data_IF_825577905569
#
_entry.id   IF_825577905569
#
_cell.length_a   1.000
_cell.length_b   1.000
_cell.length_c   1.000
_cell.angle_alpha   90.00
_cell.angle_beta   90.00
_cell.angle_gamma   90.00
#
_symmetry.space_group_name_H-M   'P 1'
#
loop_
_entity.id
_entity.type
_entity.pdbx_description
1 polymer ?
#
# COMPACT_ATOMS: atom_id res chain seq x y z
N UNK A 1 16.89 -25.20 0.24
CA UNK A 1 16.71 -25.16 -1.23
C UNK A 1 15.38 -25.18 -1.92
N UNK A 2 14.74 -26.12 -1.83
CA UNK A 2 13.30 -26.28 -2.53
C UNK A 2 12.44 -25.77 -2.07
N UNK A 3 12.31 -25.69 -0.43
CA UNK A 3 11.33 -24.74 0.39
C UNK A 3 11.89 -23.24 0.07
N UNK A 4 13.26 -22.79 -0.21
CA UNK A 4 13.67 -21.12 -0.38
C UNK A 4 12.81 -21.28 -1.85
N UNK A 5 12.83 -21.82 -2.70
CA UNK A 5 12.74 -21.50 -4.26
C UNK A 5 10.80 -21.18 -3.62
N UNK A 6 10.32 -22.33 -3.48
CA UNK A 6 8.87 -22.03 -2.89
C UNK A 6 8.34 -20.82 -2.61
N UNK A 7 8.93 -20.93 -1.57
CA UNK A 7 8.41 -19.24 -0.88
C UNK A 7 9.27 -17.85 -2.10
N UNK A 8 10.09 -17.83 -2.05
CA UNK A 8 10.02 -17.09 -3.42
C UNK A 8 9.62 -17.14 -4.47
N UNK A 9 8.42 -18.13 -4.86
CA UNK A 9 7.59 -18.36 -6.17
C UNK A 9 7.10 -17.74 -5.57
N UNK A 10 5.68 -18.29 -3.96
CA UNK A 10 4.67 -17.22 -3.52
C UNK A 10 4.81 -16.43 -2.78
N UNK A 11 6.01 -15.70 -2.77
CA UNK A 11 6.20 -14.15 -2.55
C UNK A 11 5.82 -13.52 -4.20
N UNK A 12 6.05 -14.13 -5.29
CA UNK A 12 6.71 -13.30 -6.81
C UNK A 12 4.84 -13.97 -7.07
N UNK A 13 4.29 -14.59 -6.82
CA UNK A 13 2.53 -14.76 -6.71
C UNK A 13 2.33 -13.70 -6.02
N UNK A 14 1.71 -13.77 -4.83
CA UNK A 14 1.22 -13.07 -3.99
C UNK A 14 1.66 -11.15 -4.35
N UNK A 15 2.96 -10.66 -4.30
CA UNK A 15 3.59 -9.50 -4.71
C UNK A 15 3.23 -9.29 -5.80
N UNK A 16 2.61 -10.22 -6.83
CA UNK A 16 2.50 -9.62 -8.10
C UNK A 16 0.95 -9.28 -8.43
N UNK A 17 0.20 -9.52 -7.34
CA UNK A 17 -0.89 -9.19 -7.47
C UNK A 17 -2.03 -7.63 -7.58
N UNK A 18 -0.95 -7.14 -6.43
CA UNK A 18 -1.09 -5.99 -6.05
C UNK A 18 -0.41 -4.58 -6.78
N UNK A 19 0.96 -5.01 -6.78
CA UNK A 19 1.88 -4.37 -7.30
C UNK A 19 2.43 -4.22 -8.88
N UNK A 20 2.45 -5.64 -9.28
CA UNK A 20 2.92 -5.69 -10.78
C UNK A 20 1.47 -5.10 -11.93
N UNK A 21 0.12 -5.63 -11.20
CA UNK A 21 -0.64 -5.62 -11.67
C UNK A 21 -1.36 -3.83 -11.75
N UNK A 22 -0.85 -3.19 -10.48
CA UNK A 22 -1.24 -1.72 -9.99
C UNK A 22 -0.21 -0.42 -11.38
N UNK A 23 0.87 -1.09 -11.39
CA UNK A 23 2.16 -0.42 -11.98
C UNK A 23 1.86 -0.65 -13.10
N UNK A 24 2.26 -1.92 -13.91
CA UNK A 24 2.80 -2.88 -14.98
C UNK A 24 0.92 -3.12 -15.91
N UNK A 25 0.34 -3.06 -15.09
CA UNK A 25 -1.20 -3.43 -15.95
C UNK A 25 -2.39 -2.50 -16.87
N UNK A 26 -1.71 -1.02 -16.21
CA UNK A 26 -2.11 0.59 -17.20
C UNK A 26 -1.35 0.42 -18.56
N UNK A 27 -0.26 0.29 -18.55
CA UNK A 27 0.53 0.43 -19.36
C UNK A 27 0.69 -1.01 -20.54
N UNK A 28 0.52 -2.02 -19.96
CA UNK A 28 0.60 -3.14 -21.22
C UNK A 28 -0.60 -3.09 -21.73
N UNK A 29 -1.73 -2.74 -21.21
CA UNK A 29 -3.05 -2.60 -21.53
C UNK A 29 -3.03 -1.24 -22.19
N UNK A 30 -2.53 0.05 -22.13
CA UNK A 30 -2.48 1.39 -23.11
C UNK A 30 -1.44 0.58 -23.68
N UNK A 31 -0.62 0.11 -24.26
CA UNK A 31 0.17 -0.17 -25.40
C UNK A 31 -0.38 -1.47 -26.40
N UNK A 32 -0.85 -2.38 -25.72
CA UNK A 32 -1.87 -3.20 -26.46
C UNK A 32 -3.25 -2.54 -27.08
N UNK A 33 -3.35 -1.61 -26.57
CA UNK A 33 -4.83 -0.52 -27.56
C UNK A 33 -3.76 0.39 -28.27
N UNK A 34 -2.39 1.12 -27.81
CA UNK A 34 -1.82 1.43 -29.19
C UNK A 34 -1.85 0.87 -29.92
N UNK A 35 -1.06 -0.46 -30.30
CA UNK A 35 -1.17 -1.29 -30.90
C UNK A 35 -2.53 -0.99 -32.00
N UNK A 36 -3.47 -0.84 -31.46
CA UNK A 36 -4.93 -0.89 -31.88
C UNK A 36 -4.76 0.36 -33.00
N UNK A 37 -4.46 0.98 -32.65
CA UNK A 37 -5.19 2.46 -33.11
C UNK A 37 -4.41 2.67 -34.27
N UNK A 38 -3.72 2.20 -34.61
CA UNK A 38 -3.20 2.45 -36.05
C UNK A 38 -2.55 1.35 -37.17
N UNK A 39 -3.56 -0.02 -37.28
CA UNK A 39 -4.04 -0.84 -38.26
C UNK A 39 -5.11 0.01 -38.51
N UNK A 40 -5.17 1.13 -39.74
CA UNK A 40 -6.37 1.92 -40.31
C UNK A 40 -7.31 1.39 -41.22
N UNK A 41 -8.09 0.67 -40.35
CA UNK A 41 -10.14 0.71 -41.11
C UNK A 41 -10.51 0.53 -39.96
N UNK A 42 -11.19 1.56 -40.15
CA UNK A 42 -12.74 2.08 -39.90
C UNK A 42 -13.01 2.46 -38.27
N UNK A 43 -13.69 3.18 -37.89
CA UNK A 43 -14.09 3.86 -36.92
C UNK A 43 -15.33 3.04 -36.38
N UNK A 44 -15.88 2.02 -37.22
CA UNK A 44 -17.08 1.82 -37.04
C UNK A 44 -17.45 0.31 -36.88
N UNK A 45 -16.38 -0.70 -36.24
CA UNK A 45 -16.47 -2.52 -36.22
C UNK A 45 -16.39 -3.05 -34.94
N UNK A 46 -17.07 -3.18 -34.19
CA UNK A 46 -16.84 -4.03 -32.85
C UNK A 46 -16.52 -5.78 -32.96
N UNK A 47 -15.50 -5.68 -33.71
CA UNK A 47 -14.84 -7.34 -34.23
C UNK A 47 -13.72 -7.47 -33.03
N UNK A 48 -14.39 -9.09 -33.06
CA UNK A 48 -13.87 -10.11 -31.57
C UNK A 48 -12.33 -9.87 -31.57
N UNK A 49 -11.46 -9.76 -31.07
CA UNK A 49 -10.00 -9.37 -31.22
C UNK A 49 -9.49 -10.99 -31.06
N UNK A 50 -8.39 -11.19 -31.82
CA UNK A 50 -7.62 -12.68 -31.63
C UNK A 50 -7.29 -12.36 -30.50
N UNK A 51 -7.38 -13.59 -29.37
CA UNK A 51 -6.99 -13.58 -28.02
C UNK A 51 -5.76 -14.07 -28.09
N UNK A 52 -5.28 -14.29 -29.12
CA UNK A 52 -3.76 -15.49 -29.44
C UNK A 52 -3.06 -14.15 -29.57
N UNK A 53 -2.96 -12.86 -30.67
CA UNK A 53 -1.98 -11.78 -30.49
C UNK A 53 -1.87 -11.23 -29.32
N UNK A 54 -2.90 -11.49 -28.24
CA UNK A 54 -2.65 -10.68 -27.37
C UNK A 54 -1.65 -11.32 -26.04
N UNK A 55 -2.26 -12.52 -26.31
CA UNK A 55 -1.41 -13.79 -25.44
C UNK A 55 0.10 -13.79 -25.61
N UNK A 56 0.49 -13.23 -27.26
CA UNK A 56 1.28 -13.50 -27.68
C UNK A 56 2.51 -12.25 -27.05
N UNK A 57 1.80 -11.17 -27.17
CA UNK A 57 2.66 -9.78 -26.34
C UNK A 57 2.92 -9.92 -25.07
N UNK A 58 1.90 -10.34 -24.27
CA UNK A 58 2.11 -11.09 -22.90
C UNK A 58 3.15 -11.59 -22.54
N UNK A 59 3.32 -12.80 -23.58
CA UNK A 59 4.04 -13.97 -22.81
C UNK A 59 5.59 -13.26 -23.20
N UNK A 60 5.93 -12.23 -24.11
CA UNK A 60 7.25 -11.92 -24.82
C UNK A 60 7.23 -11.34 -23.49
N UNK A 61 6.49 -10.20 -23.45
CA UNK A 61 6.72 -8.92 -22.38
C UNK A 61 7.38 -9.87 -21.18
N UNK A 62 7.06 -10.69 -20.47
CA UNK A 62 6.95 -11.21 -19.42
C UNK A 62 8.20 -11.98 -19.28
N UNK A 63 8.56 -13.07 -20.50
CA UNK A 63 9.84 -13.77 -21.33
C UNK A 63 11.11 -12.40 -20.97
N UNK A 64 11.31 -11.49 -21.19
CA UNK A 64 12.01 -10.29 -20.88
C UNK A 64 11.99 -10.27 -19.89
N UNK A 65 10.82 -9.85 -19.05
CA UNK A 65 11.41 -9.68 -17.38
C UNK A 65 11.66 -10.67 -16.75
N UNK A 66 11.52 -12.07 -17.02
CA UNK A 66 12.18 -13.58 -16.86
C UNK A 66 13.79 -13.51 -16.91
N UNK A 67 14.13 -13.16 -18.29
CA UNK A 67 15.87 -12.88 -18.20
C UNK A 67 16.37 -11.47 -17.78
N UNK A 68 15.50 -10.34 -17.77
CA UNK A 68 15.89 -9.46 -16.91
C UNK A 68 16.21 -9.90 -15.07
N UNK A 69 15.35 -10.62 -14.46
CA UNK A 69 15.02 -11.14 -13.29
C UNK A 69 16.53 -12.09 -12.84
N UNK A 70 16.42 -12.81 -13.92
CA UNK A 70 17.56 -14.25 -13.54
C UNK A 70 18.73 -13.47 -13.85
N UNK A 71 18.74 -12.68 -15.09
CA UNK A 71 20.42 -11.62 -14.76
C UNK A 71 20.68 -11.17 -13.98
N UNK A 72 19.92 -10.12 -13.32
CA UNK A 72 19.92 -9.88 -12.11
C UNK A 72 20.45 -10.56 -11.11
N UNK A 73 19.48 -11.44 -10.56
CA UNK A 73 19.57 -12.21 -9.48
C UNK A 73 20.99 -13.55 -10.03
N UNK A 74 21.51 -13.63 -11.09
CA UNK A 74 23.03 -14.44 -11.25
C UNK A 74 23.94 -13.20 -10.53
N UNK A 75 24.12 -12.01 -11.23
CA UNK A 75 24.93 -10.60 -10.70
C UNK A 75 25.44 -10.26 -9.54
N UNK A 76 24.03 -10.47 -8.51
CA UNK A 76 23.78 -10.52 -7.36
C UNK A 76 24.55 -11.47 -6.75
N UNK A 77 24.10 -12.74 -6.83
CA UNK A 77 24.58 -13.41 -6.25
C UNK A 77 26.10 -13.74 -6.47
N UNK A 78 26.19 -13.34 -8.16
CA UNK A 78 27.89 -13.69 -8.25
C UNK A 78 28.54 -12.26 -7.09
N UNK A 79 28.21 -11.50 -6.87
CA UNK A 79 28.35 -9.76 -6.01
C UNK A 79 28.66 -10.57 -4.97
N UNK A 80 27.73 -11.29 -4.20
CA UNK A 80 27.61 -11.72 -2.60
C UNK A 80 28.73 -12.55 -2.38
N UNK A 81 29.41 -13.69 -3.52
CA UNK A 81 30.31 -14.32 -3.19
C UNK A 81 31.87 -13.64 -3.24
N UNK A 82 31.43 -12.50 -3.78
CA UNK A 82 32.52 -11.69 -3.79
C UNK A 82 33.30 -10.39 -2.35
N UNK A 83 31.64 -10.19 -1.75
CA UNK A 83 31.55 -9.44 -0.71
C UNK A 83 31.90 -10.37 0.71
N UNK A 84 31.15 -11.65 0.58
CA UNK A 84 31.46 -12.33 1.46
C UNK A 84 32.88 -12.87 2.04
N UNK A 85 33.56 -13.44 0.65
CA UNK A 85 35.17 -13.30 0.48
C UNK A 85 36.04 -11.90 0.97
N UNK A 86 35.66 -11.24 0.79
CA UNK A 86 36.21 -9.77 1.18
C UNK A 86 35.38 -9.52 2.52
N UNK A 87 35.34 -10.05 3.60
CA UNK A 87 35.36 -9.75 5.15
C UNK A 87 34.10 -8.62 5.40
N UNK A 88 33.81 -7.78 4.17
CA UNK A 88 33.25 -6.62 4.62
C UNK A 88 31.06 -6.65 4.77
N UNK A 89 30.83 -7.81 4.68
CA UNK A 89 29.38 -8.10 4.91
C UNK A 89 29.23 -7.72 6.88
N UNK A 90 30.11 -7.88 7.56
CA UNK A 90 29.75 -7.84 8.81
C UNK A 90 28.83 -6.54 9.40
N UNK A 91 28.60 -5.41 8.59
CA UNK A 91 28.15 -4.31 9.68
C UNK A 91 28.03 -3.45 7.85
N UNK A 92 27.90 -3.57 7.18
CA UNK A 92 27.16 -2.87 5.81
C UNK A 92 25.48 -3.53 5.36
N UNK A 93 25.26 -4.52 5.67
CA UNK A 93 23.83 -4.79 5.36
C UNK A 93 22.96 -3.84 6.23
N UNK A 94 22.96 -3.68 7.33
CA UNK A 94 21.76 -3.28 7.75
C UNK A 94 21.52 -1.80 7.31
N UNK A 95 22.05 -0.81 7.35
CA UNK A 95 21.73 0.71 6.69
C UNK A 95 21.62 0.78 5.70
N UNK A 96 22.35 0.42 4.84
CA UNK A 96 22.55 0.62 3.09
C UNK A 96 20.78 -0.23 2.43
N UNK A 97 20.45 -1.39 3.07
CA UNK A 97 19.20 -2.27 3.32
C UNK A 97 18.17 -1.51 3.90
N UNK A 98 18.63 -0.87 4.84
CA UNK A 98 17.63 0.09 5.28
C UNK A 98 16.80 1.41 4.38
N UNK A 99 18.06 1.88 4.11
CA UNK A 99 17.62 3.03 3.17
C UNK A 99 17.07 2.48 1.86
N UNK A 100 17.34 1.60 1.33
CA UNK A 100 16.74 0.86 0.35
C UNK A 100 14.85 0.91 0.31
N UNK A 101 14.77 0.44 1.68
CA UNK A 101 13.80 -0.18 1.96
C UNK A 101 12.69 1.14 2.23
N UNK A 102 12.89 1.85 2.78
CA UNK A 102 12.89 3.28 2.80
C UNK A 102 12.21 3.36 1.49
N UNK A 103 13.53 3.88 0.49
CA UNK A 103 13.58 4.62 -1.12
C UNK A 103 12.16 3.66 -1.45
N UNK A 104 12.39 2.54 -1.48
CA UNK A 104 11.28 1.61 -1.99
C UNK A 104 9.87 1.98 -2.05
N UNK A 105 9.87 1.71 -0.37
CA UNK A 105 8.60 1.82 0.27
C UNK A 105 7.80 3.09 -0.25
N UNK A 106 8.70 4.37 0.36
CA UNK A 106 8.27 5.88 -0.36
C UNK A 106 7.90 5.55 -1.28
N UNK A 107 8.70 5.17 -2.80
CA UNK A 107 7.70 5.26 -4.16
C UNK A 107 6.78 4.37 -4.01
N UNK A 108 6.49 3.38 -3.69
CA UNK A 108 5.02 2.41 -3.65
C UNK A 108 4.26 2.95 -3.46
N UNK A 109 4.57 3.99 -2.11
CA UNK A 109 3.24 4.53 -1.62
C UNK A 109 3.02 6.05 -2.61
N UNK A 110 3.81 6.62 -3.18
CA UNK A 110 3.79 7.53 -4.21
C UNK A 110 3.33 7.13 -5.63
N UNK A 111 3.62 6.12 -6.07
CA UNK A 111 2.46 5.43 -7.03
C UNK A 111 1.43 5.17 -6.77
N UNK A 112 1.24 4.73 -5.55
CA UNK A 112 0.12 3.89 -5.30
C UNK A 112 -1.17 5.09 -5.05
N UNK A 113 -0.32 6.62 -4.32
CA UNK A 113 -1.18 7.18 -4.48
C UNK A 113 -1.80 8.02 -5.78
N UNK A 114 -0.47 8.02 -6.69
CA UNK A 114 -0.72 8.46 -7.77
C UNK A 114 -1.73 7.95 -9.00
N UNK A 115 -2.49 6.46 -8.69
CA UNK A 115 -2.98 5.93 -9.04
C UNK A 115 -4.60 5.96 -8.47
N UNK A 116 -4.48 6.18 -7.14
CA UNK A 116 -5.74 5.81 -6.06
C UNK A 116 -6.60 7.33 -6.35
N UNK A 117 -5.56 8.29 -6.30
CA UNK A 117 -6.29 10.01 -6.41
C UNK A 117 -5.03 10.66 -7.37
N UNK A 118 -5.50 10.99 -8.89
CA UNK A 118 -4.37 11.84 -9.72
C UNK A 118 -4.16 13.30 -9.43
N UNK A 119 -5.27 13.70 -8.96
CA UNK A 119 -5.60 14.87 -8.43
C UNK A 119 -5.20 15.41 -7.05
N UNK A 120 -4.72 14.67 -6.44
CA UNK A 120 -3.83 14.96 -4.81
C UNK A 120 -2.02 15.47 -5.07
N UNK A 121 -1.67 14.76 -5.98
CA UNK A 121 -0.27 14.97 -5.59
C UNK A 121 -0.12 16.23 -6.48
N UNK A 122 0.58 17.48 -5.63
CA UNK A 122 1.67 18.39 -5.99
C UNK A 122 1.75 18.18 -7.82
N UNK A 123 1.36 18.75 -8.57
CA UNK A 123 2.61 18.49 -9.94
C UNK A 123 4.05 19.26 -9.59
N UNK A 124 4.47 17.93 -9.11
CA UNK A 124 5.82 18.50 -8.68
C UNK A 124 7.09 18.84 -9.86
N UNK A 125 7.14 20.46 -9.25
CA UNK A 125 7.63 21.20 -10.38
C UNK A 125 9.42 20.70 -10.63
N UNK A 126 10.08 19.69 -10.02
CA UNK A 126 11.00 19.02 -9.52
C UNK A 126 11.44 18.56 -11.05
N UNK A 127 10.43 18.32 -12.05
CA UNK A 127 10.72 17.78 -13.24
C UNK A 127 10.54 18.66 -14.20
N UNK A 128 10.07 19.88 -14.09
CA UNK A 128 10.36 20.96 -14.51
C UNK A 128 11.73 22.04 -15.17
N UNK A 129 12.49 21.35 -14.36
CA UNK A 129 13.90 21.66 -14.60
C UNK A 129 15.20 20.58 -15.79
N UNK A 130 13.88 19.93 -15.63
CA UNK A 130 14.31 18.53 -16.99
C UNK A 130 13.50 18.70 -18.18
N UNK A 131 12.52 19.52 -18.20
CA UNK A 131 11.64 19.81 -19.02
C UNK A 131 12.30 20.93 -19.92
N UNK A 132 13.85 21.88 -19.48
CA UNK A 132 14.29 22.64 -20.00
C UNK A 132 15.16 22.71 -20.67
N UNK A 133 15.98 21.40 -20.54
CA UNK A 133 16.90 20.50 -21.33
C UNK A 133 16.15 19.41 -22.55
N UNK A 134 16.53 19.59 -23.78
CA UNK A 134 15.78 18.95 -24.83
C UNK A 134 16.23 17.49 -24.67
N UNK A 135 16.80 16.79 -23.48
CA UNK A 135 16.78 15.50 -23.19
C UNK A 135 15.88 14.75 -22.64
N UNK A 136 14.90 15.42 -21.96
CA UNK A 136 13.51 14.61 -21.86
C UNK A 136 12.72 14.89 -23.44
N UNK A 137 12.77 15.40 -24.11
CA UNK A 137 12.33 15.25 -25.28
C UNK A 137 12.68 13.89 -26.52
N UNK A 138 13.70 14.16 -26.59
CA UNK A 138 14.70 13.18 -26.97
C UNK A 138 14.73 11.99 -26.16
N UNK A 139 14.69 11.91 -25.39
CA UNK A 139 14.44 10.22 -24.17
C UNK A 139 12.93 9.80 -24.51
N UNK A 140 11.92 10.97 -24.39
CA UNK A 140 11.09 10.47 -25.08
C UNK A 140 9.98 10.32 -26.20
N UNK A 141 11.18 10.79 -27.31
CA UNK A 141 11.24 10.57 -28.74
C UNK A 141 11.57 9.46 -28.88
N UNK A 142 12.83 9.15 -28.30
CA UNK A 142 13.53 7.60 -28.44
C UNK A 142 12.53 6.94 -28.33
N UNK A 143 12.11 6.74 -26.50
CA UNK A 143 11.38 5.75 -26.49
C UNK A 143 10.58 5.61 -26.76
N UNK A 144 9.19 6.06 -27.93
CA UNK A 144 8.25 6.86 -28.46
C UNK A 144 8.60 6.08 -29.89
N UNK A 145 9.94 6.43 -29.94
CA UNK A 145 10.00 5.54 -31.49
C UNK A 145 10.88 4.66 -31.48
N UNK A 146 11.38 4.09 -30.82
CA UNK A 146 11.71 2.43 -30.33
C UNK A 146 10.21 1.82 -30.12
N UNK A 147 9.29 2.48 -29.39
CA UNK A 147 8.00 1.61 -29.59
C UNK A 147 7.23 1.56 -30.49
N UNK A 148 7.14 2.28 -31.83
CA UNK A 148 6.91 2.90 -32.85
C UNK A 148 7.87 1.44 -34.16
N UNK A 149 8.58 1.38 -33.89
CA UNK A 149 9.27 0.25 -34.79
C UNK A 149 8.59 -1.11 -34.51
N UNK A 150 8.16 -1.68 -35.32
CA UNK A 150 6.96 -2.63 -35.30
C UNK A 150 7.81 -3.77 -35.47
N UNK A 151 8.70 -4.52 -34.40
CA UNK A 151 9.53 -5.19 -34.40
C UNK A 151 8.58 -6.43 -33.24
N UNK A 152 8.20 -7.81 -33.27
CA UNK A 152 8.28 -8.94 -32.60
C UNK A 152 8.80 -8.84 -31.74
N UNK A 153 10.64 -7.90 -31.31
CA UNK A 153 11.10 -8.27 -30.13
C UNK A 153 10.73 -7.08 -28.78
N UNK A 154 9.80 -5.93 -29.48
CA UNK A 154 9.20 -4.63 -28.94
C UNK A 154 9.04 -4.82 -26.90
N UNK A 155 8.00 -6.05 -27.57
CA UNK A 155 7.39 -6.54 -26.48
C UNK A 155 8.34 -6.73 -24.88
N UNK A 156 9.77 -7.99 -25.76
CA UNK A 156 10.62 -8.40 -24.78
C UNK A 156 11.82 -7.22 -24.27
N UNK A 157 11.69 -6.70 -25.25
CA UNK A 157 12.74 -5.80 -24.83
C UNK A 157 12.24 -4.63 -23.56
N UNK A 158 10.89 -4.84 -24.02
CA UNK A 158 9.89 -3.50 -22.84
C UNK A 158 10.32 -4.59 -21.41
N UNK A 159 9.96 -5.82 -21.56
CA UNK A 159 9.71 -6.62 -20.63
C UNK A 159 11.63 -6.29 -19.78
N UNK A 160 12.02 -6.49 -20.66
CA UNK A 160 13.57 -6.43 -20.31
C UNK A 160 14.04 -5.22 -19.42
N UNK A 161 13.77 -4.18 -19.88
CA UNK A 161 13.99 -2.87 -19.29
C UNK A 161 12.40 -2.68 -18.42
N UNK A 162 11.78 -3.21 -17.63
CA UNK A 162 10.81 -2.96 -17.00
C UNK A 162 10.88 -3.44 -15.84
N UNK A 163 11.66 -5.27 -16.08
CA UNK A 163 12.51 -6.12 -15.52
C UNK A 163 13.44 -5.56 -14.27
N UNK A 164 13.86 -4.55 -14.79
CA UNK A 164 15.44 -3.50 -13.81
C UNK A 164 14.56 -2.69 -12.88
N UNK A 165 13.37 -2.64 -12.98
CA UNK A 165 12.31 -1.43 -12.15
C UNK A 165 12.48 -1.80 -10.43
N UNK A 166 13.04 -1.58 -9.92
CA UNK A 166 13.51 -1.95 -8.17
C UNK A 166 12.20 -1.84 -7.47
N UNK A 167 11.45 -2.96 -7.20
CA UNK A 167 10.35 -2.93 -6.53
C UNK A 167 10.51 -3.67 -5.17
N UNK A 168 10.05 -3.29 -4.02
CA UNK A 168 10.20 -4.10 -2.51
C UNK A 168 10.03 -5.66 -2.64
N UNK A 169 9.42 -6.02 -3.34
CA UNK A 169 9.50 -7.70 -3.40
C UNK A 169 10.31 -7.89 -3.96
N UNK A 170 11.13 -7.39 -5.28
CA UNK A 170 12.06 -7.87 -6.00
C UNK A 170 13.29 -7.57 -5.46
N UNK A 171 13.42 -6.82 -4.43
CA UNK A 171 14.43 -6.55 -3.57
C UNK A 171 14.82 -7.17 -2.83
N UNK A 172 13.53 -7.98 -1.67
CA UNK A 172 13.55 -8.97 -0.83
C UNK A 172 13.97 -10.15 -1.75
N UNK A 173 13.57 -10.63 -2.78
CA UNK A 173 13.95 -11.74 -3.62
C UNK A 173 15.71 -11.52 -3.95
N UNK A 174 16.41 -10.19 -4.46
CA UNK A 174 17.20 -10.04 -4.50
C UNK A 174 18.58 -10.16 -3.45
N UNK A 175 18.01 -9.87 -2.39
CA UNK A 175 18.80 -10.05 -1.06
C UNK A 175 19.10 -11.63 -1.02
N UNK A 176 18.09 -11.94 -0.83
CA UNK A 176 17.92 -13.62 -0.85
C UNK A 176 19.07 -14.14 -1.88
N UNK A 177 18.99 -13.71 -2.97
CA UNK A 177 19.64 -13.86 -3.92
C UNK A 177 21.54 -13.73 -3.34
N UNK A 178 21.22 -12.81 -2.89
CA UNK A 178 22.99 -12.21 -2.49
C UNK A 178 23.36 -13.03 -1.46
N UNK A 179 22.31 -12.99 -0.30
CA UNK A 179 22.94 -14.24 0.57
C UNK A 179 23.04 -15.66 -0.19
N UNK A 180 22.77 -16.14 -1.22
CA UNK A 180 23.11 -17.33 -1.58
C UNK A 180 24.32 -17.69 -2.23
N UNK A 181 25.36 -16.40 -2.27
CA UNK A 181 26.31 -16.17 -2.40
C UNK A 181 27.17 -17.01 -3.54
N UNK A 182 26.48 -17.40 -4.90
CA UNK A 182 26.57 -18.13 -5.90
C UNK A 182 26.01 -17.75 -7.16
N UNK A 183 26.18 -17.64 -8.62
CA UNK A 183 25.81 -17.13 -9.68
C UNK A 183 24.32 -18.12 -9.71
N UNK A 184 24.63 -19.44 -9.56
CA UNK A 184 23.63 -20.82 -10.67
C UNK A 184 22.36 -20.44 -9.28
N UNK A 185 22.81 -20.09 -7.82
CA UNK A 185 21.93 -20.02 -7.07
C UNK A 185 20.97 -18.80 -6.93
N UNK A 186 21.60 -17.71 -7.18
CA UNK A 186 21.20 -16.21 -7.31
C UNK A 186 20.69 -16.26 -8.61
N UNK A 187 20.58 -16.83 -9.62
CA UNK A 187 20.20 -16.77 -10.77
C UNK A 187 18.79 -17.66 -10.91
N UNK A 188 18.86 -18.97 -10.29
CA UNK A 188 17.60 -20.05 -9.65
C UNK A 188 16.92 -19.25 -9.00
N UNK A 189 16.87 -18.26 -7.86
CA UNK A 189 15.91 -17.50 -6.85
C UNK A 189 15.24 -17.01 -7.56
N UNK A 190 15.84 -16.10 -8.15
CA UNK A 190 14.97 -14.88 -9.11
C UNK A 190 14.15 -15.44 -10.26
N UNK A 191 15.00 -16.84 -11.00
CA UNK A 191 13.70 -17.51 -11.63
C UNK A 191 12.28 -17.75 -10.85
N UNK A 192 12.65 -18.47 -10.21
CA UNK A 192 11.60 -18.68 -9.30
C UNK A 192 10.63 -17.79 -8.82
N UNK A 193 11.24 -16.94 -8.42
CA UNK A 193 10.18 -15.26 -8.34
C UNK A 193 9.52 -15.07 -9.59
N UNK A 194 10.81 -14.81 -10.50
CA UNK A 194 9.98 -14.82 -11.65
C UNK A 194 8.49 -15.23 -12.31
N UNK A 195 9.10 -16.94 -12.16
CA UNK A 195 7.99 -17.69 -12.41
C UNK A 195 6.30 -17.70 -11.43
N UNK A 196 7.02 -17.30 -10.35
CA UNK A 196 5.64 -17.22 -9.43
C UNK A 196 5.14 -15.88 -9.66
N UNK A 197 5.72 -14.92 -10.80
CA UNK A 197 5.25 -13.27 -11.19
C UNK A 197 4.30 -14.11 -12.26
N UNK A 198 4.40 -14.65 -12.99
CA UNK A 198 3.61 -14.77 -14.30
C UNK A 198 2.23 -15.56 -14.44
N UNK A 199 2.02 -16.20 -13.80
CA UNK A 199 0.62 -16.61 -13.98
C UNK A 199 -0.53 -15.12 -13.73
N UNK A 200 -0.01 -14.69 -11.97
CA UNK A 200 -0.51 -13.21 -12.30
C UNK A 200 -0.57 -12.21 -12.73
N UNK A 201 0.05 -12.12 -13.57
CA UNK A 201 0.41 -11.12 -15.21
C UNK A 201 -0.37 -11.62 -15.91
N UNK A 202 0.10 -12.50 -16.81
CA UNK A 202 -1.15 -13.14 -17.61
C UNK A 202 -2.49 -13.18 -17.69
N UNK A 203 -2.63 -13.97 -15.93
CA UNK A 203 -3.70 -13.88 -15.87
C UNK A 203 -4.76 -12.36 -15.28
N UNK A 204 -4.31 -11.32 -15.02
CA UNK A 204 -4.71 -10.11 -15.36
C UNK A 204 -4.84 -9.43 -16.73
N UNK A 205 -3.85 -10.11 -17.33
CA UNK A 205 -3.87 -9.48 -18.80
C UNK A 205 -5.00 -10.07 -19.61
N UNK A 206 -5.33 -11.28 -19.03
CA UNK A 206 -6.62 -11.68 -19.94
C UNK A 206 -7.45 -11.40 -19.38
N UNK A 207 -7.85 -11.05 -17.91
CA UNK A 207 -9.00 -10.87 -16.88
C UNK A 207 -9.06 -9.42 -17.46
N UNK A 208 -8.60 -8.20 -17.45
CA UNK A 208 -8.80 -6.98 -18.28
C UNK A 208 -9.00 -7.14 -19.37
N UNK A 209 -8.93 -8.13 -20.42
CA UNK A 209 -9.77 -8.16 -21.64
C UNK A 209 -11.26 -8.16 -21.44
N UNK A 210 -11.31 -9.00 -20.67
CA UNK A 210 -13.14 -9.70 -20.52
C UNK A 210 -14.16 -8.40 -19.48
N UNK A 211 -13.27 -7.39 -18.59
CA UNK A 211 -13.72 -6.34 -17.99
C UNK A 211 -14.02 -5.22 -18.81
N UNK A 212 -15.48 -4.68 -18.23
CA UNK A 212 -15.54 -3.13 -18.59
C UNK A 212 -14.88 -2.28 -18.37
N UNK A 213 -14.72 -1.16 -18.56
CA UNK A 213 -13.94 0.19 -18.61
C UNK A 213 -13.85 0.60 -16.97
N UNK A 214 -15.31 0.87 -16.20
CA UNK A 214 -15.64 0.91 -14.92
C UNK A 214 -15.17 -0.07 -14.14
N UNK A 215 -14.87 -1.79 -14.62
CA UNK A 215 -14.50 -2.47 -13.19
C UNK A 215 -12.78 -2.61 -13.43
N UNK A 216 -12.47 -2.45 -14.78
CA UNK A 216 -11.11 -2.29 -14.61
C UNK A 216 -10.36 -1.07 -14.25
N UNK A 217 -11.12 0.47 -14.04
CA UNK A 217 -10.46 1.43 -13.76
C UNK A 217 -10.85 1.00 -11.78
N UNK A 218 -11.76 0.36 -11.18
CA UNK A 218 -12.04 -0.64 -10.04
C UNK A 218 -10.63 -1.31 -9.50
N UNK A 219 -10.63 -1.87 -10.96
CA UNK A 219 -9.36 -3.03 -10.27
C UNK A 219 -7.88 -2.26 -10.35
N UNK A 220 -7.63 -1.62 -10.93
CA UNK A 220 -6.11 0.02 -11.04
C UNK A 220 -6.30 0.63 -9.67
N UNK A 221 -7.33 0.86 -9.36
CA UNK A 221 -7.89 1.37 -7.42
C UNK A 221 -7.43 0.25 -6.31
N UNK A 222 -7.97 -0.50 -6.66
CA UNK A 222 -7.56 -1.61 -5.82
C UNK A 222 -6.13 -1.46 -5.55
N UNK A 223 -5.39 -2.15 -6.79
CA UNK A 223 -4.00 -2.21 -7.06
C UNK A 223 -3.21 -0.78 -6.25
N UNK A 224 -3.70 -0.09 -6.65
CA UNK A 224 -2.93 1.32 -5.94
C UNK A 224 -3.23 1.29 -4.30
N UNK A 225 -4.38 0.93 -3.79
CA UNK A 225 -4.67 0.21 -1.97
C UNK A 225 -3.43 -0.79 -1.78
N UNK A 226 -3.51 -1.18 -2.84
CA UNK A 226 -2.95 -2.65 -2.09
C UNK A 226 -1.05 -2.18 -2.06
N UNK A 227 -0.96 -1.46 -3.43
CA UNK A 227 0.74 -1.16 -3.33
C UNK A 227 0.89 0.19 -2.39
N UNK A 228 0.08 0.84 -1.91
CA UNK A 228 0.29 2.01 -0.79
C UNK A 228 0.45 0.90 0.29
N UNK A 229 -0.46 -0.05 0.80
CA UNK A 229 -0.05 -1.13 1.92
C UNK A 229 1.06 -1.77 1.61
N UNK A 230 1.46 -2.48 1.32
CA UNK A 230 2.80 -2.80 0.89
C UNK A 230 4.24 -2.20 0.77
N UNK A 231 4.00 -0.54 0.10
CA UNK A 231 4.81 0.46 0.66
C UNK A 231 5.15 0.35 2.17
N UNK A 232 4.09 0.64 2.71
CA UNK A 232 4.07 1.17 4.59
C UNK A 232 4.30 0.18 4.85
N UNK A 233 4.02 -1.18 4.73
CA UNK A 233 5.03 -2.45 4.99
C UNK A 233 6.69 -2.61 5.06
N UNK A 234 6.91 -2.08 3.98
CA UNK A 234 7.96 -2.24 3.48
C UNK A 234 8.97 -0.83 4.12
N UNK A 235 8.44 0.31 4.39
CA UNK A 235 9.10 1.48 5.50
C UNK A 235 8.77 0.65 6.60
N UNK A 236 8.15 0.51 6.85
CA UNK A 236 7.69 -0.32 8.86
C UNK A 236 9.14 -1.23 9.19
N UNK A 237 9.28 -1.69 7.87
CA UNK A 237 10.64 -2.91 8.57
C UNK A 237 11.54 -2.78 8.06
N UNK A 238 12.44 -1.89 9.19
CA UNK A 238 13.51 -1.23 9.51
C UNK A 238 14.01 -1.75 10.79
N UNK A 239 15.19 -1.69 10.95
CA UNK A 239 16.29 -2.51 11.21
C UNK A 239 16.45 -2.54 12.95
N UNK A 240 15.43 -1.65 13.49
CA UNK A 240 15.50 -1.20 15.28
C UNK A 240 13.98 -1.74 15.27
N UNK A 241 13.74 -2.09 16.63
CA UNK A 241 12.60 -2.62 17.35
C UNK A 241 11.90 -1.37 18.05
N UNK A 242 11.39 -0.51 17.58
CA UNK A 242 10.80 0.30 17.55
C UNK A 242 9.03 0.40 16.98
N UNK A 243 8.21 -0.23 17.11
CA UNK A 243 6.91 -0.14 16.76
C UNK A 243 6.16 1.12 16.23
N UNK A 244 6.63 1.86 15.37
CA UNK A 244 5.83 3.05 14.84
C UNK A 244 4.51 2.77 14.13
N UNK A 245 3.98 1.24 13.85
CA UNK A 245 2.93 0.65 13.37
C UNK A 245 1.72 1.06 14.21
N UNK A 246 1.72 1.07 15.21
CA UNK A 246 0.70 1.34 16.46
C UNK A 246 0.61 2.94 16.57
N UNK A 247 1.79 3.48 16.65
CA UNK A 247 1.48 5.16 16.77
C UNK A 247 1.28 5.87 15.14
N UNK A 248 1.33 5.20 14.58
CA UNK A 248 0.88 5.83 12.89
C UNK A 248 -0.50 5.26 12.44
N UNK A 249 -0.94 4.34 12.92
CA UNK A 249 -2.61 3.64 12.76
C UNK A 249 -3.07 4.73 13.95
N UNK A 250 -3.45 4.86 14.72
CA UNK A 250 -3.78 5.79 16.03
C UNK A 250 -3.53 6.98 15.77
N UNK A 251 -2.61 8.01 15.36
CA UNK A 251 -2.83 8.93 14.57
C UNK A 251 -3.60 9.20 13.15
N UNK A 252 -3.51 8.19 12.46
CA UNK A 252 -4.23 8.36 11.02
C UNK A 252 -6.07 8.30 11.86
N UNK A 253 -6.20 6.84 12.36
CA UNK A 253 -7.68 7.12 12.99
C UNK A 253 -8.29 8.52 13.45
N UNK A 254 -7.35 8.89 14.73
CA UNK A 254 -7.88 10.27 14.95
C UNK A 254 -8.01 11.11 13.89
N UNK A 255 -7.06 11.51 12.65
CA UNK A 255 -7.11 12.16 11.47
C UNK A 255 -8.39 12.61 10.66
N UNK A 256 -8.76 11.49 10.43
CA UNK A 256 -9.49 10.51 9.91
C UNK A 256 -11.13 11.04 10.62
N UNK A 257 -11.30 10.93 11.72
CA UNK A 257 -12.34 11.38 12.93
C UNK A 257 -12.12 13.11 12.66
N UNK A 258 -11.12 13.81 13.30
CA UNK A 258 -11.10 14.86 13.30
C UNK A 258 -11.27 15.80 11.64
N UNK A 259 -11.54 15.06 10.57
CA UNK A 259 -11.39 15.74 9.14
C UNK A 259 -12.61 16.51 8.91
N UNK A 260 -13.48 16.00 9.67
CA UNK A 260 -14.99 16.52 9.28
C UNK A 260 -14.86 17.99 10.02
N UNK A 261 -15.31 18.07 11.56
CA UNK A 261 -15.53 18.89 12.32
C UNK A 261 -13.96 19.98 12.26
N UNK A 262 -12.39 19.74 11.76
CA UNK A 262 -11.43 20.51 11.10
C UNK A 262 -11.71 20.78 9.89
N UNK A 263 -12.61 20.13 8.73
CA UNK A 263 -12.87 21.30 7.38
C UNK A 263 -12.91 22.47 6.86
N UNK A 264 -13.59 23.04 8.07
CA UNK A 264 -13.78 24.69 8.01
C UNK A 264 -12.20 25.51 8.23
N UNK A 265 -11.45 25.03 8.93
CA UNK A 265 -9.99 25.13 9.01
C UNK A 265 -9.14 24.93 8.38
N UNK A 266 -9.05 23.36 7.79
CA UNK A 266 -8.66 22.79 6.86
C UNK A 266 -9.25 21.96 5.75
N UNK A 267 -9.19 21.71 5.02
CA UNK A 267 -10.10 21.32 3.74
C UNK A 267 -9.66 19.78 3.63
N UNK A 268 -8.13 19.76 3.47
CA UNK A 268 -7.25 18.67 3.18
C UNK A 268 -7.77 17.19 3.53
N UNK A 269 -7.66 17.18 5.14
CA UNK A 269 -7.92 15.99 5.57
C UNK A 269 -9.20 15.09 5.46
N UNK A 270 -10.56 16.33 5.02
CA UNK A 270 -11.76 15.62 4.38
C UNK A 270 -11.70 14.82 3.11
N UNK A 271 -10.93 15.35 1.95
CA UNK A 271 -10.77 14.82 0.65
C UNK A 271 -10.32 13.28 0.73
N UNK A 272 -9.23 13.70 1.87
CA UNK A 272 -8.49 11.99 2.08
C UNK A 272 -9.18 10.97 3.00
N UNK A 273 -10.07 11.54 3.63
CA UNK A 273 -10.81 10.62 5.05
C UNK A 273 -10.94 9.33 4.88
N UNK A 274 -11.22 9.14 3.88
CA UNK A 274 -11.20 7.15 3.82
C UNK A 274 -10.14 6.41 2.93
N UNK A 275 -9.18 7.26 2.77
CA UNK A 275 -7.71 6.88 2.80
C UNK A 275 -6.99 6.74 4.04
N UNK A 276 -7.22 7.71 4.30
CA UNK A 276 -6.55 8.06 6.16
C UNK A 276 -7.16 6.86 6.58
N UNK A 277 -8.31 6.69 6.84
CA UNK A 277 -9.29 5.54 7.87
C UNK A 277 -8.43 3.90 7.04
N UNK A 278 -8.56 4.22 5.61
CA UNK A 278 -7.81 2.83 4.87
C UNK A 278 -6.34 2.27 5.66
N UNK A 279 -5.52 3.33 5.65
CA UNK A 279 -4.36 3.65 6.06
C UNK A 279 -4.31 2.85 7.60
N UNK A 280 -5.23 3.40 8.38
CA UNK A 280 -5.00 3.40 9.49
C UNK A 280 -5.67 1.82 9.74
N UNK A 281 -6.88 1.18 9.30
CA UNK A 281 -6.83 -0.15 9.45
C UNK A 281 -6.08 -1.10 9.17
N UNK A 282 -5.22 -0.55 7.82
CA UNK A 282 -3.97 -1.62 7.38
C UNK A 282 -2.78 -1.55 8.17
N UNK A 283 -2.47 -0.18 8.66
CA UNK A 283 -1.01 -0.10 9.95
C UNK A 283 -1.65 -1.01 11.06
N UNK A 284 -3.03 -1.17 11.52
CA UNK A 284 -3.14 -1.91 12.45
C UNK A 284 -3.11 -3.43 12.20
N UNK A 285 -3.65 -3.78 11.52
CA UNK A 285 -3.60 -5.26 10.71
C UNK A 285 -1.89 -5.74 10.91
N UNK A 286 -0.97 -4.73 10.20
CA UNK A 286 0.18 -4.70 10.39
C UNK A 286 0.99 -4.70 11.38
N UNK A 287 0.65 -3.90 12.58
CA UNK A 287 1.31 -3.88 13.67
C UNK A 287 0.84 -4.91 14.73
N UNK A 288 -0.80 -5.66 14.78
CA UNK A 288 -1.07 -7.04 15.24
C UNK A 288 0.08 -8.30 14.25
N UNK A 289 0.00 -8.27 13.36
CA UNK A 289 1.18 -9.05 12.21
C UNK A 289 2.11 -9.23 13.23
N UNK A 290 2.81 -7.95 13.59
CA UNK A 290 4.40 -7.87 13.84
C UNK A 290 4.10 -8.36 15.84
N UNK A 291 3.36 -7.84 16.10
CA UNK A 291 3.32 -8.61 17.92
C UNK A 291 2.88 -10.12 18.15
N UNK A 292 2.28 -10.50 16.92
CA UNK A 292 1.88 -12.29 16.80
C UNK A 292 2.86 -12.99 16.87
N UNK A 293 4.05 -12.43 15.69
CA UNK A 293 5.45 -12.93 15.25
C UNK A 293 5.92 -12.49 16.25
N UNK A 294 6.84 -11.59 16.62
CA UNK A 294 8.01 -11.17 17.44
C UNK A 294 7.47 -10.99 19.29
N UNK A 295 6.03 -11.05 19.48
CA UNK A 295 6.24 -11.13 20.93
C UNK A 295 5.39 -12.24 21.04
N UNK A 296 4.68 -12.97 20.68
CA UNK A 296 3.60 -14.30 20.61
C UNK A 296 4.54 -15.51 20.06
N UNK A 297 4.99 -15.54 19.23
CA UNK A 297 5.74 -16.46 18.50
C UNK A 297 4.53 -17.61 18.04
N UNK A 298 3.20 -16.72 17.77
CA UNK A 298 2.74 -17.59 16.97
C UNK A 298 1.63 -18.34 18.46
N UNK A 299 2.21 -18.08 19.50
CA UNK A 299 1.50 -18.71 20.69
C UNK A 299 0.29 -18.20 21.17
N UNK A 300 -0.73 -18.18 21.28
CA UNK A 300 -1.78 -17.26 21.80
C UNK A 300 -1.97 -17.86 23.46
N UNK A 301 -1.61 -19.22 23.53
CA UNK A 301 -1.80 -19.55 25.02
C UNK A 301 -0.50 -18.57 25.96
N UNK A 302 0.30 -17.69 25.15
CA UNK A 302 0.94 -16.92 26.00
C UNK A 302 0.76 -15.57 26.42
N UNK A 303 -0.46 -15.67 26.12
CA UNK A 303 -1.77 -14.31 26.56
C UNK A 303 -1.97 -14.38 27.52
N UNK A 304 -2.28 -15.91 28.34
CA UNK A 304 -3.02 -16.07 29.61
C UNK A 304 -2.03 -16.01 30.46
N UNK A 305 -0.60 -16.06 30.46
CA UNK A 305 0.43 -15.88 31.53
C UNK A 305 0.80 -14.11 31.71
N UNK A 306 0.20 -13.59 30.61
CA UNK A 306 0.42 -11.97 30.69
C UNK A 306 -0.15 -11.29 32.10
N UNK A 307 0.37 -10.27 32.15
CA UNK A 307 -0.50 -9.55 33.87
C UNK A 307 -2.03 -9.16 33.06
N UNK A 308 -3.05 -9.06 33.72
CA UNK A 308 -4.50 -8.78 33.36
C UNK A 308 -4.11 -7.70 33.10
N UNK A 309 -3.96 -6.36 33.62
CA UNK A 309 -4.18 -4.95 32.49
C UNK A 309 -3.49 -5.28 30.92
N UNK A 310 -2.07 -6.31 30.67
CA UNK A 310 -2.22 -6.31 29.48
C UNK A 310 -3.02 -7.62 28.71
N UNK A 311 -3.54 -8.08 29.19
CA UNK A 311 -4.72 -8.79 28.61
C UNK A 311 -5.80 -8.28 28.25
N UNK A 312 -6.27 -6.91 29.10
CA UNK A 312 -7.38 -6.27 28.56
C UNK A 312 -6.94 -5.26 27.34
N UNK A 313 -5.35 -4.98 27.40
CA UNK A 313 -5.20 -4.24 26.11
C UNK A 313 -5.01 -4.78 25.11
N UNK A 314 -4.64 -5.97 25.37
CA UNK A 314 -4.58 -7.11 23.80
C UNK A 314 -6.20 -7.10 23.45
N UNK A 315 -7.16 -7.52 24.13
CA UNK A 315 -8.40 -8.22 23.82
C UNK A 315 -9.34 -6.78 23.28
N UNK A 316 -8.94 -5.26 23.70
CA UNK A 316 -9.33 -4.26 23.56
C UNK A 316 -8.73 -3.57 22.20
N UNK A 317 -7.05 -3.91 21.50
CA UNK A 317 -7.09 -3.85 20.23
C UNK A 317 -7.56 -5.47 19.31
N UNK A 318 -8.12 -6.49 19.62
CA UNK A 318 -8.79 -7.36 19.14
C UNK A 318 -10.19 -6.90 18.58
N UNK A 319 -10.86 -6.66 19.66
CA UNK A 319 -12.28 -5.85 19.02
C UNK A 319 -12.27 -4.89 18.40
N UNK A 320 -11.10 -3.33 18.71
CA UNK A 320 -11.13 -2.28 18.16
C UNK A 320 -10.71 -2.86 16.49
N UNK A 321 -9.88 -3.48 16.50
CA UNK A 321 -9.72 -4.08 14.87
C UNK A 321 -11.19 -4.68 14.23
N UNK A 322 -11.37 -5.47 14.91
CA UNK A 322 -12.56 -6.32 14.19
C UNK A 322 -13.87 -4.97 14.30
N UNK A 323 -13.69 -4.12 14.67
CA UNK A 323 -14.41 -3.27 14.63
C UNK A 323 -14.67 -2.50 12.98
N UNK A 324 -13.25 -2.32 12.81
CA UNK A 324 -12.48 -1.41 11.93
C UNK A 324 -12.44 -2.09 10.59
N UNK A 325 -12.63 -3.67 10.61
CA UNK A 325 -12.37 -4.12 9.23
C UNK A 325 -13.99 -4.27 8.54
N UNK A 326 -15.34 -3.80 9.08
CA UNK A 326 -16.68 -3.61 8.42
C UNK A 326 -16.38 -2.05 7.43
N UNK A 327 -15.34 -1.11 8.26
CA UNK A 327 -15.30 -0.23 7.95
C UNK A 327 -14.51 0.00 6.67
N UNK A 328 -13.71 -0.96 7.13
CA UNK A 328 -12.44 -1.00 5.63
C UNK A 328 -13.43 -1.81 4.62
N UNK A 329 -13.52 -2.76 4.43
CA UNK A 329 -14.44 -3.73 3.76
C UNK A 329 -15.72 -2.91 2.83
N UNK A 330 -16.41 -1.52 3.12
CA UNK A 330 -16.82 -1.34 3.01
C UNK A 330 -16.88 0.18 2.23
N UNK A 331 -15.31 0.89 2.50
CA UNK A 331 -14.86 1.82 1.65
C UNK A 331 -14.55 2.08 0.64
N UNK A 332 -15.72 1.35 -0.14
CA UNK A 332 -15.65 1.50 -2.12
C UNK A 332 -16.83 2.09 -2.56
N UNK A 333 -16.73 2.79 -3.91
CA UNK A 333 -17.89 3.65 -3.84
C UNK A 333 -19.42 2.79 -4.13
N UNK A 334 -18.97 1.42 -4.56
CA UNK A 334 -20.16 0.43 -5.16
C UNK A 334 -20.84 0.12 -3.34
N UNK A 335 -20.07 0.01 -2.29
CA UNK A 335 -20.42 -0.54 -1.21
C UNK A 335 -21.81 0.95 -0.36
N UNK A 336 -20.69 2.08 -0.77
CA UNK A 336 -21.45 3.93 -0.71
C UNK A 336 -23.09 3.34 -1.10
N UNK A 337 -22.87 2.69 -2.00
CA UNK A 337 -24.54 3.14 -3.80
C UNK A 337 -24.97 2.45 -2.79
N UNK A 338 -25.04 0.85 -2.33
CA UNK A 338 -25.71 -0.05 -2.03
C UNK A 338 -26.48 -0.46 -0.45
N UNK A 339 -24.96 0.27 0.28
CA UNK A 339 -25.87 0.50 1.56
C UNK A 339 -26.51 1.80 2.24
N UNK A 340 -26.45 2.79 0.81
CA UNK A 340 -27.08 4.41 1.14
C UNK A 340 -26.91 4.72 2.62
N UNK A 341 -28.09 4.55 3.26
CA UNK A 341 -28.05 5.19 4.83
C UNK A 341 -27.39 4.14 5.72
N UNK A 342 -27.72 2.60 5.54
CA UNK A 342 -26.74 1.92 6.64
C UNK A 342 -25.15 2.01 6.70
N UNK A 343 -24.60 2.60 5.33
CA UNK A 343 -23.40 2.91 5.20
C UNK A 343 -22.79 3.97 6.14
N UNK A 344 -23.62 4.68 6.46
CA UNK A 344 -23.52 5.94 7.66
C UNK A 344 -23.31 5.19 9.30
N UNK A 345 -24.46 4.38 9.21
CA UNK A 345 -24.55 3.16 10.68
C UNK A 345 -23.18 2.50 10.89
N UNK A 346 -22.80 2.00 9.54
CA UNK A 346 -21.79 1.08 9.53
C UNK A 346 -20.54 1.79 10.02
N UNK A 347 -20.38 3.17 9.24
CA UNK A 347 -19.01 4.02 9.99
C UNK A 347 -19.13 4.25 11.13
N UNK A 348 -20.52 4.99 11.53
CA UNK A 348 -20.39 5.47 13.49
C UNK A 348 -19.64 4.48 14.09
N UNK A 349 -19.38 3.43 13.76
CA UNK A 349 -18.46 2.07 14.43
C UNK A 349 -16.92 2.51 14.65
N UNK A 350 -16.58 3.76 14.03
CA UNK A 350 -15.27 4.60 13.86
C UNK A 350 -15.02 4.76 15.53
N UNK A 351 -15.98 5.37 15.71
CA UNK A 351 -16.05 5.91 17.69
C UNK A 351 -15.30 4.67 18.60
N UNK A 352 -16.87 3.75 18.47
CA UNK A 352 -16.17 2.60 19.70
C UNK A 352 -14.66 1.65 19.27
N UNK A 353 -14.42 1.87 17.95
CA UNK A 353 -13.47 1.34 17.44
C UNK A 353 -11.91 2.20 18.03
N UNK A 354 -12.64 3.10 18.14
CA UNK A 354 -11.36 4.87 18.49
C UNK A 354 -10.92 4.63 19.84
N UNK A 355 -11.90 4.15 20.63
CA UNK A 355 -12.18 4.00 22.27
C UNK A 355 -11.37 2.92 22.65
N UNK A 356 -11.70 1.92 21.74
CA UNK A 356 -11.08 0.36 22.29
C UNK A 356 -9.17 0.28 21.67
N UNK A 357 -9.07 1.20 20.63
CA UNK A 357 -7.79 1.19 20.53
C UNK A 357 -7.18 2.14 21.66
N UNK A 358 -7.96 3.15 21.63
CA UNK A 358 -7.33 4.13 23.18
C UNK A 358 -7.07 3.16 24.32
N UNK A 359 -7.67 2.58 24.90
CA UNK A 359 -7.91 1.50 26.30
C UNK A 359 -6.67 0.42 25.80
N UNK A 360 -6.54 0.36 24.16
CA UNK A 360 -5.33 -1.07 24.20
C UNK A 360 -3.85 -0.45 24.42
N UNK A 361 -3.92 1.41 24.24
CA UNK A 361 -3.18 1.46 24.62
C UNK A 361 -2.29 2.17 25.29
N UNK A 362 -3.44 2.86 26.32
CA UNK A 362 -3.63 2.93 27.77
C UNK A 362 -2.69 1.76 29.02
N UNK A 363 -3.88 0.53 28.35
CA UNK A 363 -3.59 -0.62 29.06
C UNK A 363 -1.90 -1.27 28.76
N UNK A 364 -1.34 -1.18 27.28
CA UNK A 364 -0.43 -1.36 27.07
C UNK A 364 1.19 -0.57 27.55
N UNK A 365 0.65 0.54 27.91
CA UNK A 365 1.48 1.45 28.50
C UNK A 365 2.75 1.94 27.55
N UNK A 366 3.89 2.41 28.38
CA UNK A 366 5.22 2.84 27.92
C UNK A 366 5.72 2.14 26.51
N UNK A 367 5.48 0.38 26.70
CA UNK A 367 6.06 -0.06 25.71
C UNK A 367 5.03 0.21 24.31
N UNK A 368 4.43 0.91 23.86
CA UNK A 368 3.75 1.13 23.02
C UNK A 368 4.72 2.33 22.36
N UNK A 369 5.60 3.17 22.87
CA UNK A 369 6.46 3.79 22.22
C UNK A 369 7.84 3.19 21.83
N UNK A 370 7.84 1.76 22.18
CA UNK A 370 8.94 1.26 22.09
C UNK A 370 9.96 1.14 23.09
N UNK A 371 9.82 1.79 24.45
CA UNK A 371 10.70 1.73 25.26
C UNK A 371 10.60 0.83 26.33
N UNK A 372 11.54 -0.19 26.74
CA UNK A 372 11.73 -1.10 27.42
C UNK A 372 11.38 -0.77 28.79
N UNK A 373 11.74 0.72 29.63
CA UNK A 373 11.88 1.02 30.65
C UNK A 373 10.82 1.51 31.37
N UNK A 374 10.66 1.85 32.45
CA UNK A 374 9.80 2.60 33.19
C UNK A 374 10.25 3.93 33.40
N UNK A 375 10.16 4.33 32.37
CA UNK A 375 10.49 6.07 32.42
C UNK A 375 9.47 6.94 33.18
N UNK A 376 9.68 8.43 33.34
CA UNK A 376 8.69 9.27 34.17
C UNK A 376 8.07 9.84 32.64
N UNK A 377 9.11 9.93 31.71
CA UNK A 377 8.97 10.39 30.62
C UNK A 377 8.05 9.69 29.41
N UNK A 378 7.79 8.43 29.46
CA UNK A 378 6.85 7.75 28.57
C UNK A 378 5.78 7.60 29.00
N UNK A 379 5.51 7.99 30.71
CA UNK A 379 4.05 7.74 31.68
C UNK A 379 3.59 9.07 30.92
N UNK A 380 4.64 9.75 30.95
CA UNK A 380 3.99 11.45 30.60
C UNK A 380 3.23 11.57 29.03
N UNK A 381 3.86 10.61 28.23
CA UNK A 381 4.03 10.43 26.73
C UNK A 381 2.82 9.70 26.63
N UNK A 382 2.34 8.90 27.46
CA UNK A 382 0.81 7.71 27.12
C UNK A 382 0.00 8.63 27.85
N UNK A 383 -0.09 9.37 28.85
CA UNK A 383 -1.10 10.17 29.37
C UNK A 383 -1.51 12.02 28.33
N UNK A 384 -0.61 12.09 27.62
CA UNK A 384 -1.03 13.14 26.94
C UNK A 384 -1.05 12.32 25.71
N UNK A 385 -0.76 11.01 25.26
CA UNK A 385 -1.56 10.38 23.83
C UNK A 385 -3.57 10.20 24.64
N UNK A 386 -3.31 9.79 26.09
CA UNK A 386 -4.72 9.60 26.28
C UNK A 386 -5.62 10.84 26.76
N UNK A 387 -5.14 12.23 26.73
CA UNK A 387 -5.11 13.15 26.72
C UNK A 387 -5.81 13.80 25.79
N UNK A 388 -5.01 13.47 24.13
CA UNK A 388 -5.22 13.31 22.71
C UNK A 388 -6.58 12.67 22.24
N UNK A 389 -6.60 11.42 22.44
CA UNK A 389 -7.45 10.77 22.52
C UNK A 389 -9.16 11.43 23.19
N UNK A 390 -8.72 11.97 24.55
CA UNK A 390 -10.35 12.47 24.98
C UNK A 390 -10.35 13.85 24.17
N UNK A 391 -9.51 15.01 23.56
CA UNK A 391 -9.81 15.90 22.84
C UNK A 391 -10.49 15.52 21.60
N UNK A 392 -9.95 14.92 21.23
CA UNK A 392 -10.57 14.11 19.72
C UNK A 392 -11.94 14.12 19.73
N UNK A 393 -12.35 13.17 20.89
CA UNK A 393 -13.89 12.33 21.29
C UNK A 393 -14.54 13.82 21.63
N UNK A 394 -14.15 15.09 21.98
CA UNK A 394 -14.36 16.19 23.02
C UNK A 394 -15.16 16.93 21.43
N UNK A 395 -13.76 17.20 20.47
CA UNK A 395 -14.19 17.78 19.31
C UNK A 395 -15.13 17.21 18.43
N UNK A 396 -15.64 15.81 18.83
CA UNK A 396 -16.41 15.28 18.06
C UNK A 396 -17.82 15.35 18.77
N UNK A 397 -17.99 15.79 19.96
CA UNK A 397 -19.47 15.88 20.56
C UNK A 397 -19.98 17.28 20.05
N UNK A 398 -20.97 17.36 19.95
CA UNK A 398 -22.49 17.95 19.83
C UNK A 398 -22.51 19.03 20.39
N UNK A 399 -21.93 18.62 21.26
CA UNK A 399 -22.42 19.30 23.08
C UNK A 399 -21.31 20.13 23.81
N UNK A 400 -20.14 20.06 23.12
CA UNK A 400 -19.09 20.82 23.23
C UNK A 400 -18.75 22.26 22.64
N UNK A 401 -19.77 21.69 21.12
CA UNK A 401 -19.74 22.94 20.11
C UNK A 401 -20.39 23.98 20.59
N UNK A 402 -22.23 23.72 21.21
CA UNK A 402 -23.12 24.35 21.31
C UNK A 402 -22.62 25.18 23.11
N UNK A 403 -21.53 24.29 24.12
CA UNK A 403 -21.17 24.98 25.25
C UNK A 403 -20.40 26.27 25.00
N UNK A 404 -19.50 25.86 23.72
CA UNK A 404 -18.54 27.61 23.36
C UNK A 404 -19.67 28.15 22.59
N UNK A 405 -20.77 27.98 22.39
CA UNK A 405 -21.25 28.86 21.20
C UNK A 405 -20.86 28.95 19.98
N UNK A 406 -20.14 28.65 19.14
CA UNK A 406 -19.39 27.89 18.31
C UNK A 406 -20.12 26.80 17.15
N UNK A 407 -21.53 26.82 17.58
CA UNK A 407 -22.50 25.87 16.78
C UNK A 407 -22.81 26.22 15.24
N UNK A 408 -22.64 27.56 14.96
CA UNK A 408 -22.34 27.20 13.65
C UNK A 408 -20.85 26.76 12.63
N UNK A 409 -19.90 26.16 13.47
CA UNK A 409 -19.05 25.86 12.85
C UNK A 409 -19.10 24.13 12.71
N UNK A 410 -20.39 23.69 13.46
CA UNK A 410 -20.35 22.22 13.61
C UNK A 410 -21.09 22.16 12.18
N UNK A 411 -20.60 21.07 11.46
CA UNK A 411 -21.61 20.27 10.59
C UNK A 411 -22.47 19.47 10.99
N UNK A 412 -23.33 19.70 11.33
CA UNK A 412 -24.54 18.24 11.57
C UNK A 412 -24.25 16.86 10.87
N UNK A 413 -25.08 16.05 11.30
CA UNK A 413 -25.46 15.00 10.73
C UNK A 413 -26.47 15.23 9.82
N UNK A 414 -26.40 15.49 8.57
CA UNK A 414 -27.39 15.37 7.34
C UNK A 414 -28.96 15.14 8.09
N UNK A 415 -29.18 13.75 8.62
CA UNK A 415 -30.66 13.96 9.30
C UNK A 415 -30.90 14.91 10.21
N UNK A 416 -30.10 15.48 10.97
CA UNK A 416 -30.93 16.93 11.83
C UNK A 416 -31.28 17.70 10.79
N UNK A 417 -30.40 18.18 9.79
CA UNK A 417 -30.96 18.89 8.69
C UNK A 417 -32.13 18.30 7.90
N UNK A 418 -33.07 17.63 8.03
CA UNK A 418 -34.01 17.17 7.73
C UNK A 418 -35.27 17.25 8.94
N UNK A 419 -34.57 17.22 9.74
CA UNK A 419 -35.45 17.21 10.84
C UNK A 419 -35.74 18.67 11.25
N UNK A 420 -35.11 19.50 11.23
CA UNK A 420 -34.83 21.06 11.34
C UNK A 420 -35.49 21.75 10.17
N UNK A 421 -35.88 21.41 9.25
CA UNK A 421 -35.97 21.82 7.79
C UNK A 421 -38.35 21.51 8.13
N UNK A 422 -38.31 20.22 9.23
CA UNK A 422 -39.68 20.08 9.23
C UNK A 422 -40.37 20.99 10.55
N UNK A 423 -39.30 21.02 11.41
CA UNK A 423 -39.96 22.17 12.54
C UNK A 423 -39.92 23.48 11.85
N UNK A 424 -39.21 23.90 11.23
CA UNK A 424 -39.23 25.66 10.82
C UNK A 424 -40.01 25.44 9.40
N UNK A 425 -41.15 24.66 8.91
CA UNK A 425 -41.82 24.58 7.92
C UNK A 425 -43.78 24.09 8.65
N UNK A 426 -43.80 23.84 10.14
CA UNK A 426 -44.51 23.18 11.12
C UNK A 426 -44.66 24.78 11.57
#
# INVERSE_FOLDING_TARGET
MLLDLLLLTTLGFLGSFGHCVGMCGPLTATFSLSTRSRSGTDVLSSTPTNKWHQFQFHTLLNLGRLCSYTLTGAGIGALGSVLVASGHLAGIDSDLRRWLAILTGLMLIWFGLAKVQPQLLPKLPIFHPLKKNNLHNRLSTVMVNLSMENKWWTPAFLGLVWGLMPCGFLYAAQIKAAETSNIWLGGATMLAFGLGTLPSMLGVGMLTSFLSADKRSQLFQMAGWVSIFTGIMVVMRNGEMVDYSGSAAILCLMLALVARPLSRFWSQPLRYRRAIGMGAFVLSVAHTGKMLDHSLNWNMQAVSFMLPLHQIGIWAGIFGLGLMLPLALTSFDGAVKYLGKWWRRLHLLSVPAFLLCGVHVVAVGSHYLGALEWSLGNQLRAVFLGVTILVVLIIRSYQFWSLFSIGKYYVPPLEQVKIKKQVHNS
#
